data_IF_259952191874
#
_entry.id   IF_259952191874
#
_cell.length_a   1.000
_cell.length_b   1.000
_cell.length_c   1.000
_cell.angle_alpha   90.00
_cell.angle_beta   90.00
_cell.angle_gamma   90.00
#
_symmetry.space_group_name_H-M   'P 1'
#
loop_
_entity.id
_entity.type
_entity.pdbx_description
1 polymer ?
#
# COMPACT_ATOMS: atom_id res chain seq x y z
N UNK A 1 97.50 -21.52 -59.81
CA UNK A 1 96.89 -20.28 -59.89
C UNK A 1 96.19 -20.90 -60.80
N UNK A 2 94.34 -21.40 -60.84
CA UNK A 2 93.42 -20.25 -59.17
C UNK A 2 92.73 -21.47 -58.69
N UNK A 3 92.60 -21.79 -58.12
CA UNK A 3 91.59 -22.93 -57.21
C UNK A 3 89.90 -22.05 -57.57
N UNK A 4 89.06 -22.91 -57.76
CA UNK A 4 87.77 -22.15 -57.25
C UNK A 4 87.08 -23.33 -56.03
N UNK A 5 86.79 -22.08 -55.14
CA UNK A 5 86.41 -23.15 -53.91
C UNK A 5 85.33 -23.54 -54.23
N UNK A 6 84.81 -24.32 -53.62
CA UNK A 6 83.29 -25.26 -53.54
C UNK A 6 82.55 -24.09 -52.31
N UNK A 7 81.19 -23.64 -52.32
CA UNK A 7 80.68 -23.04 -51.58
C UNK A 7 80.11 -24.46 -50.67
N UNK A 8 80.26 -24.74 -49.44
CA UNK A 8 79.89 -25.54 -48.30
C UNK A 8 78.39 -25.42 -47.65
N UNK A 9 77.74 -25.65 -47.91
CA UNK A 9 76.45 -25.17 -46.98
C UNK A 9 76.57 -25.55 -45.43
N UNK A 10 75.60 -24.69 -45.28
CA UNK A 10 76.11 -24.71 -43.30
C UNK A 10 74.82 -25.50 -43.28
N UNK A 11 74.75 -26.20 -41.49
CA UNK A 11 73.84 -27.21 -41.25
C UNK A 11 72.69 -26.59 -41.20
N UNK A 12 71.67 -27.24 -41.86
CA UNK A 12 70.31 -26.97 -41.22
C UNK A 12 70.11 -27.10 -40.24
N UNK A 13 69.76 -25.91 -39.39
CA UNK A 13 69.00 -26.19 -38.04
C UNK A 13 68.13 -26.70 -38.60
N UNK A 14 67.64 -27.88 -37.22
CA UNK A 14 66.28 -29.02 -37.57
C UNK A 14 65.06 -27.81 -36.94
N UNK A 15 64.26 -27.32 -37.57
CA UNK A 15 63.24 -27.03 -36.64
C UNK A 15 62.80 -27.72 -35.86
N UNK A 16 62.79 -27.45 -34.81
CA UNK A 16 61.95 -27.94 -33.62
C UNK A 16 60.77 -28.08 -33.80
N UNK A 17 60.09 -29.17 -34.81
CA UNK A 17 58.96 -29.78 -34.54
C UNK A 17 58.43 -30.25 -32.85
N UNK A 18 57.40 -29.11 -32.51
CA UNK A 18 56.92 -29.67 -30.93
C UNK A 18 56.46 -31.14 -31.55
N UNK A 19 57.03 -31.93 -30.57
CA UNK A 19 56.45 -33.38 -30.95
C UNK A 19 54.54 -33.16 -30.94
N UNK A 20 54.22 -33.88 -32.14
CA UNK A 20 52.57 -33.91 -32.29
C UNK A 20 51.89 -34.42 -31.13
N UNK A 21 52.30 -34.54 -29.97
CA UNK A 21 51.51 -35.12 -28.88
C UNK A 21 51.91 -33.93 -27.78
N UNK A 22 52.47 -32.79 -27.80
CA UNK A 22 52.48 -32.22 -26.99
C UNK A 22 51.87 -30.87 -26.90
N UNK A 23 51.03 -31.16 -28.69
CA UNK A 23 50.36 -30.19 -29.06
C UNK A 23 48.95 -30.49 -28.83
N UNK A 24 48.74 -31.79 -29.08
CA UNK A 24 47.63 -32.43 -28.74
C UNK A 24 47.38 -32.58 -27.65
N UNK A 25 47.61 -32.24 -26.58
CA UNK A 25 47.81 -32.59 -25.14
C UNK A 25 47.36 -30.91 -24.76
N UNK A 26 47.97 -30.28 -25.33
CA UNK A 26 47.56 -28.62 -25.05
C UNK A 26 46.30 -28.36 -25.83
N UNK A 27 45.49 -28.63 -27.21
CA UNK A 27 44.53 -28.57 -27.17
C UNK A 27 43.19 -29.33 -26.71
N UNK A 28 43.82 -30.49 -26.03
CA UNK A 28 42.72 -31.44 -25.40
C UNK A 28 42.37 -30.43 -23.81
N UNK A 29 43.64 -29.96 -23.23
CA UNK A 29 43.42 -29.13 -21.94
C UNK A 29 42.77 -27.94 -22.26
N UNK A 30 43.17 -27.22 -23.66
CA UNK A 30 42.08 -26.42 -23.65
C UNK A 30 40.86 -26.26 -24.00
N UNK A 31 40.55 -27.01 -24.04
CA UNK A 31 39.12 -27.43 -25.01
C UNK A 31 38.27 -28.28 -23.32
N UNK A 32 38.94 -28.91 -22.55
CA UNK A 32 38.28 -29.38 -21.28
C UNK A 32 38.20 -28.09 -20.38
N UNK A 33 38.91 -27.09 -20.52
CA UNK A 33 38.54 -25.77 -19.71
C UNK A 33 37.86 -25.10 -20.37
N UNK A 34 37.43 -25.07 -21.68
CA UNK A 34 36.29 -24.40 -21.75
C UNK A 34 35.19 -24.88 -22.29
N UNK A 35 35.24 -26.88 -21.84
CA UNK A 35 33.73 -27.35 -21.10
C UNK A 35 33.98 -27.00 -19.84
N UNK A 36 34.57 -26.89 -18.93
CA UNK A 36 33.98 -27.05 -17.46
C UNK A 36 33.99 -25.45 -17.91
N UNK A 37 34.43 -23.86 -17.97
CA UNK A 37 33.88 -23.14 -18.02
C UNK A 37 32.46 -22.65 -18.88
N UNK A 38 32.00 -24.01 -19.77
CA UNK A 38 30.70 -23.77 -20.06
C UNK A 38 29.23 -24.53 -18.89
N UNK A 39 30.24 -25.49 -18.08
CA UNK A 39 29.28 -26.07 -17.15
C UNK A 39 29.06 -25.63 -15.95
N UNK A 40 30.03 -24.33 -15.56
CA UNK A 40 29.96 -23.45 -14.92
C UNK A 40 29.53 -22.41 -14.84
N UNK A 41 29.23 -21.98 -16.08
CA UNK A 41 27.96 -20.86 -17.04
C UNK A 41 26.64 -21.52 -16.74
N UNK A 42 26.56 -22.59 -17.01
CA UNK A 42 25.06 -23.16 -17.66
C UNK A 42 24.48 -23.64 -15.44
N UNK A 43 25.76 -24.00 -14.63
CA UNK A 43 25.31 -24.05 -13.30
C UNK A 43 24.69 -23.10 -12.88
N UNK A 44 25.30 -21.80 -13.01
CA UNK A 44 25.03 -20.50 -12.58
C UNK A 44 23.95 -19.99 -12.97
N UNK A 45 23.56 -19.72 -14.48
CA UNK A 45 22.18 -19.74 -14.78
C UNK A 45 21.05 -20.67 -14.59
N UNK A 46 21.24 -21.86 -14.48
CA UNK A 46 20.28 -22.35 -13.74
C UNK A 46 20.09 -22.40 -12.46
N UNK A 47 20.66 -21.83 -11.39
CA UNK A 47 21.11 -21.42 -10.33
C UNK A 47 20.03 -19.70 -10.21
N UNK A 48 20.25 -18.57 -11.34
CA UNK A 48 19.40 -17.96 -11.62
C UNK A 48 18.26 -17.84 -12.08
N UNK A 49 17.77 -19.03 -12.44
CA UNK A 49 16.39 -19.58 -13.22
C UNK A 49 15.80 -20.06 -11.73
N UNK A 50 16.37 -20.71 -11.14
CA UNK A 50 15.70 -21.83 -9.97
C UNK A 50 15.43 -20.63 -8.63
N UNK A 51 16.30 -19.65 -8.56
CA UNK A 51 15.95 -18.45 -7.44
C UNK A 51 14.86 -17.66 -8.19
N UNK A 52 14.65 -17.25 -9.84
CA UNK A 52 13.66 -16.81 -10.05
C UNK A 52 12.26 -17.14 -9.68
N UNK A 53 12.09 -18.75 -10.26
CA UNK A 53 11.07 -19.40 -10.29
C UNK A 53 10.70 -19.39 -8.41
N UNK A 54 11.53 -19.74 -7.33
CA UNK A 54 10.85 -20.07 -6.26
C UNK A 54 10.83 -18.18 -5.56
N UNK A 55 11.00 -17.21 -6.26
CA UNK A 55 10.53 -16.00 -5.74
C UNK A 55 9.30 -15.89 -6.44
N UNK A 56 9.35 -15.81 -7.47
CA UNK A 56 7.59 -16.49 -8.32
C UNK A 56 6.72 -17.01 -7.67
N UNK A 57 7.05 -18.12 -6.94
CA UNK A 57 6.07 -18.60 -6.36
C UNK A 57 5.76 -18.40 -4.77
N UNK A 58 6.51 -17.54 -4.31
CA UNK A 58 6.34 -17.16 -3.04
C UNK A 58 5.20 -15.75 -3.23
N UNK A 59 5.79 -14.79 -4.52
CA UNK A 59 4.77 -13.85 -4.92
C UNK A 59 3.77 -14.47 -4.83
N UNK A 60 3.53 -15.36 -5.81
CA UNK A 60 2.07 -15.86 -6.12
C UNK A 60 1.18 -15.97 -5.17
N UNK A 61 2.08 -16.69 -4.27
CA UNK A 61 1.21 -17.21 -2.75
C UNK A 61 0.73 -15.89 -2.00
N UNK A 62 1.43 -14.97 -2.13
CA UNK A 62 1.04 -13.77 -1.23
C UNK A 62 -0.18 -13.24 -1.84
N UNK A 63 0.09 -12.97 -3.45
CA UNK A 63 -0.90 -12.23 -4.62
C UNK A 63 -2.10 -13.33 -3.82
N UNK A 64 -2.17 -14.33 -3.68
CA UNK A 64 -3.74 -15.56 -4.01
C UNK A 64 -4.00 -15.12 -2.78
N UNK A 65 -3.48 -14.86 -1.64
CA UNK A 65 -3.94 -14.53 -0.30
C UNK A 65 -4.21 -13.81 -0.08
N UNK A 66 -4.13 -12.36 -0.58
CA UNK A 66 -4.72 -10.98 -0.61
C UNK A 66 -6.05 -11.23 -1.61
N UNK A 67 -5.72 -11.91 -2.52
CA UNK A 67 -7.00 -11.83 -3.31
C UNK A 67 -8.25 -12.38 -3.26
N UNK A 68 -8.23 -13.69 -2.39
CA UNK A 68 -9.33 -14.24 -1.06
C UNK A 68 -10.37 -12.85 -0.93
N UNK A 69 -9.58 -12.48 0.08
CA UNK A 69 -10.78 -11.30 0.93
C UNK A 69 -11.64 -10.22 0.59
N UNK A 70 -10.16 -9.69 -0.81
CA UNK A 70 -11.04 -8.78 -1.74
C UNK A 70 -12.14 -9.45 -3.01
N UNK A 71 -11.83 -10.25 -2.98
CA UNK A 71 -12.99 -10.84 -4.24
C UNK A 71 -14.16 -11.10 -3.27
N UNK A 72 -14.51 -11.40 -1.66
CA UNK A 72 -15.70 -12.00 -0.97
C UNK A 72 -15.78 -10.72 -0.53
N UNK A 73 -14.85 -9.40 -0.40
CA UNK A 73 -15.57 -8.27 -0.50
C UNK A 73 -16.01 -7.50 -1.12
N UNK A 74 -15.52 -7.43 -2.62
CA UNK A 74 -16.86 -7.07 -3.37
C UNK A 74 -17.80 -7.75 -4.06
N UNK A 75 -18.27 -9.52 -3.78
CA UNK A 75 -19.20 -10.25 -3.39
C UNK A 75 -20.29 -9.49 -3.20
N UNK A 76 -19.71 -9.14 -1.79
CA UNK A 76 -20.70 -8.28 -0.39
C UNK A 76 -20.96 -7.11 -1.34
N UNK A 77 -20.22 -6.48 -1.85
CA UNK A 77 -20.81 -5.12 -2.23
C UNK A 77 -21.50 -5.15 -3.39
N UNK A 78 -21.52 -6.85 -3.62
CA UNK A 78 -23.11 -6.44 -4.64
C UNK A 78 -22.25 -6.33 -6.36
N UNK A 79 -20.67 -6.53 -6.46
CA UNK A 79 -20.24 -7.00 -7.45
C UNK A 79 -20.44 -8.34 -8.64
N UNK A 80 -21.06 -8.49 -9.66
CA UNK A 80 -21.41 -9.30 -10.34
C UNK A 80 -19.99 -10.54 -10.44
N UNK A 81 -20.52 -11.91 -10.08
CA UNK A 81 -19.09 -12.70 -10.26
C UNK A 81 -18.53 -12.99 -11.41
N UNK A 82 -19.65 -12.64 -12.95
CA UNK A 82 -18.68 -12.73 -13.92
C UNK A 82 -17.26 -11.16 -14.30
N UNK A 83 -17.83 -10.56 -13.63
CA UNK A 83 -16.93 -9.22 -13.36
C UNK A 83 -15.53 -9.20 -12.54
N UNK A 84 -15.28 -10.81 -11.57
CA UNK A 84 -14.67 -11.17 -10.66
C UNK A 84 -13.81 -12.07 -11.45
N UNK A 85 -13.94 -12.47 -12.74
CA UNK A 85 -13.48 -13.31 -13.66
C UNK A 85 -12.70 -12.73 -14.65
N UNK A 86 -11.40 -13.03 -14.69
CA UNK A 86 -10.64 -12.14 -16.18
C UNK A 86 -11.18 -12.69 -17.21
N UNK A 87 -11.40 -12.22 -18.10
CA UNK A 87 -12.24 -12.42 -19.47
C UNK A 87 -10.54 -13.16 -20.21
N UNK A 88 -11.30 -13.85 -21.88
CA UNK A 88 -10.14 -14.78 -22.26
C UNK A 88 -9.19 -13.60 -23.05
N UNK A 89 -9.42 -12.21 -23.45
CA UNK A 89 -8.48 -11.50 -24.35
C UNK A 89 -7.58 -11.31 -22.98
N UNK A 90 -7.78 -11.09 -21.38
CA UNK A 90 -7.19 -10.54 -20.98
C UNK A 90 -5.96 -11.87 -20.39
N UNK A 91 -6.67 -12.82 -20.23
CA UNK A 91 -5.78 -13.91 -20.14
C UNK A 91 -4.54 -14.25 -21.36
N UNK A 92 -5.19 -14.18 -22.51
CA UNK A 92 -4.07 -14.02 -23.74
C UNK A 92 -3.28 -13.30 -23.39
N UNK A 93 -3.35 -12.21 -23.39
CA UNK A 93 -2.14 -10.87 -22.99
C UNK A 93 -1.89 -11.10 -22.19
N UNK A 94 -2.23 -11.57 -20.77
CA UNK A 94 -1.11 -12.26 -19.47
C UNK A 94 -0.23 -13.05 -19.71
N UNK A 95 -0.94 -14.35 -21.04
CA UNK A 95 -0.05 -15.22 -21.16
C UNK A 95 1.34 -14.61 -22.05
N UNK A 96 0.95 -13.47 -22.70
CA UNK A 96 2.13 -13.43 -23.72
C UNK A 96 2.59 -12.01 -22.78
N UNK A 97 2.74 -12.01 -22.08
CA UNK A 97 4.10 -10.70 -21.16
C UNK A 97 4.42 -11.86 -20.54
N UNK A 98 4.02 -12.99 -19.95
CA UNK A 98 4.38 -14.11 -19.18
C UNK A 98 5.80 -15.08 -20.33
N UNK A 99 5.23 -14.58 -21.31
CA UNK A 99 6.46 -15.73 -22.39
C UNK A 99 7.85 -15.39 -22.55
N UNK A 100 8.26 -14.11 -21.77
CA UNK A 100 9.72 -13.84 -21.43
C UNK A 100 10.51 -14.53 -20.24
N UNK A 101 9.63 -15.29 -19.87
CA UNK A 101 9.99 -16.43 -18.74
C UNK A 101 9.95 -16.21 -17.41
N UNK A 102 11.04 -16.58 -16.46
CA UNK A 102 10.97 -16.62 -15.03
C UNK A 102 10.55 -14.72 -14.48
N UNK A 103 11.67 -14.14 -15.02
CA UNK A 103 11.80 -12.94 -14.81
C UNK A 103 10.67 -12.18 -15.06
N UNK A 104 10.23 -12.17 -16.32
CA UNK A 104 8.88 -11.57 -16.70
C UNK A 104 7.71 -12.38 -16.09
N UNK A 105 7.94 -13.32 -15.47
CA UNK A 105 6.44 -13.68 -14.52
C UNK A 105 6.83 -13.19 -13.71
N UNK A 106 7.93 -13.30 -12.49
CA UNK A 106 8.01 -12.09 -11.52
C UNK A 106 7.98 -11.03 -11.50
N UNK A 107 8.31 -10.04 -12.45
CA UNK A 107 7.67 -8.89 -12.75
C UNK A 107 6.32 -8.49 -12.92
N UNK A 108 5.20 -9.20 -13.19
CA UNK A 108 4.20 -9.14 -13.60
C UNK A 108 3.48 -9.46 -12.40
N UNK A 109 4.34 -10.65 -11.78
CA UNK A 109 3.18 -11.05 -9.96
C UNK A 109 3.83 -9.81 -9.15
N UNK A 110 5.03 -9.26 -8.75
CA UNK A 110 5.09 -7.47 -8.39
C UNK A 110 4.09 -6.66 -9.03
N UNK A 111 3.87 -6.48 -10.10
CA UNK A 111 2.90 -5.46 -10.58
C UNK A 111 1.62 -5.43 -9.98
N UNK A 112 0.77 -7.14 -10.23
CA UNK A 112 0.19 -8.06 -9.72
C UNK A 112 -0.08 -7.25 -8.13
N UNK A 113 0.66 -7.78 -7.37
CA UNK A 113 0.94 -7.22 -5.69
C UNK A 113 0.51 -5.54 -5.53
N UNK A 114 1.19 -5.05 -6.30
CA UNK A 114 1.47 -3.31 -6.47
C UNK A 114 -0.25 -2.69 -6.34
N UNK A 115 -1.27 -3.99 -7.43
CA UNK A 115 -2.50 -3.11 -7.70
C UNK A 115 -3.45 -3.65 -7.00
N UNK A 116 -3.01 -5.14 -6.23
CA UNK A 116 -3.81 -5.54 -5.15
C UNK A 116 -3.06 -4.34 -4.08
N UNK A 117 -2.25 -4.10 -3.55
CA UNK A 117 -2.23 -2.84 -2.40
C UNK A 117 -3.12 -1.62 -2.51
N UNK A 118 -3.14 -1.18 -3.90
CA UNK A 118 -4.20 -0.22 -4.25
C UNK A 118 -5.50 -0.62 -4.52
N UNK A 119 -5.88 -1.69 -4.59
CA UNK A 119 -7.00 -1.70 -4.46
C UNK A 119 -8.18 -1.89 -2.89
N UNK A 120 -6.80 -2.63 -2.46
CA UNK A 120 -6.64 -2.39 -1.11
C UNK A 120 -6.95 -1.04 -0.22
N UNK A 121 -6.06 -0.13 -0.75
CA UNK A 121 -6.43 1.03 0.09
C UNK A 121 -7.57 2.16 -0.67
N UNK A 122 -8.23 1.76 -2.12
CA UNK A 122 -9.25 2.12 -2.58
C UNK A 122 -10.88 1.10 -1.83
N UNK A 123 -10.77 0.59 -1.31
CA UNK A 123 -11.49 -0.72 -0.93
C UNK A 123 -11.94 0.03 0.91
N UNK A 124 -10.59 0.34 1.41
CA UNK A 124 -10.64 1.09 2.51
C UNK A 124 -11.54 2.32 2.67
N UNK A 125 -10.82 3.20 1.84
CA UNK A 125 -11.19 4.56 1.64
C UNK A 125 -12.59 4.30 1.32
N UNK A 126 -12.94 3.16 0.17
CA UNK A 126 -14.43 2.85 0.00
C UNK A 126 -14.85 1.89 1.00
N UNK A 127 -14.47 1.96 2.09
CA UNK A 127 -15.69 1.28 3.87
C UNK A 127 -15.90 2.19 4.08
N UNK A 128 -15.58 3.91 4.15
CA UNK A 128 -16.05 5.22 4.43
C UNK A 128 -17.18 5.60 4.15
N UNK A 129 -17.86 5.45 2.40
CA UNK A 129 -18.57 5.85 2.20
C UNK A 129 -20.00 5.24 2.30
N UNK A 130 -20.01 4.58 2.82
CA UNK A 130 -21.15 4.52 3.95
C UNK A 130 -22.14 5.18 4.33
N UNK A 131 -20.75 6.15 4.76
CA UNK A 131 -21.14 7.16 6.16
C UNK A 131 -21.27 8.54 5.20
N UNK A 132 -20.54 8.87 3.66
CA UNK A 132 -20.91 9.46 3.02
C UNK A 132 -21.83 9.46 2.20
N UNK A 133 -22.63 8.32 1.72
CA UNK A 133 -23.71 8.85 1.18
C UNK A 133 -25.17 8.65 2.09
N UNK A 134 -24.55 8.63 3.69
CA UNK A 134 -25.97 9.31 4.32
C UNK A 134 -25.67 10.82 3.70
N UNK A 135 -27.55 10.86 4.27
CA UNK A 135 -28.39 12.65 3.94
C UNK A 135 -27.41 13.50 4.62
N UNK A 136 -27.05 14.69 4.43
CA UNK A 136 -25.85 15.77 5.19
C UNK A 136 -26.20 15.44 6.57
N UNK A 137 -27.50 16.05 7.31
CA UNK A 137 -28.18 15.70 8.47
C UNK A 137 -27.77 14.66 9.44
N UNK A 138 -27.83 13.38 8.83
CA UNK A 138 -27.24 11.91 10.26
C UNK A 138 -25.65 12.20 10.18
N UNK A 139 -25.17 12.43 8.90
CA UNK A 139 -24.14 12.35 8.89
C UNK A 139 -23.14 13.37 9.55
N UNK A 140 -23.34 14.44 9.48
CA UNK A 140 -23.15 15.77 10.71
C UNK A 140 -23.54 15.71 12.10
N UNK A 141 -24.70 14.97 12.33
CA UNK A 141 -25.19 14.66 13.63
C UNK A 141 -24.68 13.72 14.41
N UNK A 142 -24.09 12.65 13.70
CA UNK A 142 -22.93 11.56 13.79
C UNK A 142 -21.86 12.58 14.54
N UNK A 143 -21.47 13.14 13.71
CA UNK A 143 -19.75 14.01 13.51
C UNK A 143 -20.07 15.04 15.35
N UNK A 144 -20.75 15.74 15.07
CA UNK A 144 -21.29 16.75 16.08
C UNK A 144 -21.68 16.22 17.32
N UNK A 145 -22.68 15.39 17.04
CA UNK A 145 -23.69 14.69 18.39
C UNK A 145 -22.84 14.51 19.46
N UNK A 146 -22.04 13.73 19.09
CA UNK A 146 -20.96 12.99 20.69
C UNK A 146 -20.13 14.29 21.26
N UNK A 147 -19.06 14.63 20.26
CA UNK A 147 -18.72 16.02 20.54
C UNK A 147 -19.75 17.30 21.66
N UNK A 148 -20.66 17.24 21.08
CA UNK A 148 -21.62 18.11 21.67
C UNK A 148 -22.21 17.84 23.31
N UNK A 149 -22.41 16.58 23.19
CA UNK A 149 -22.68 15.71 24.35
C UNK A 149 -21.69 15.88 25.52
N UNK A 150 -20.49 15.84 25.42
CA UNK A 150 -19.30 15.23 25.90
C UNK A 150 -18.95 16.62 27.18
N UNK A 151 -18.78 17.55 27.01
CA UNK A 151 -18.65 18.45 28.03
C UNK A 151 -20.32 19.17 28.78
N UNK A 152 -21.55 19.16 28.13
CA UNK A 152 -22.42 19.25 28.54
C UNK A 152 -22.72 17.66 29.75
N UNK A 153 -22.58 16.62 29.67
CA UNK A 153 -22.03 15.57 30.47
C UNK A 153 -21.40 15.91 31.54
N UNK A 154 -19.77 16.57 31.16
CA UNK A 154 -18.94 16.58 32.39
C UNK A 154 -19.31 17.85 33.51
N UNK A 155 -20.50 18.59 32.49
CA UNK A 155 -20.74 19.77 33.73
C UNK A 155 -22.06 18.98 34.54
N UNK A 156 -22.70 18.77 34.24
CA UNK A 156 -23.50 17.51 34.77
C UNK A 156 -23.34 16.46 35.60
N UNK A 157 -22.00 16.23 35.61
CA UNK A 157 -21.31 15.34 36.52
C UNK A 157 -20.77 16.22 37.89
N UNK A 158 -19.98 16.87 37.08
CA UNK A 158 -19.64 18.44 38.42
C UNK A 158 -20.48 18.50 39.08
N UNK A 159 -21.51 19.13 37.98
CA UNK A 159 -22.71 19.85 39.32
C UNK A 159 -23.52 18.44 40.47
N UNK A 160 -23.22 17.16 40.03
CA UNK A 160 -24.10 16.49 40.96
C UNK A 160 -22.82 16.02 41.81
N UNK A 161 -21.66 16.06 41.64
CA UNK A 161 -20.56 16.07 42.79
C UNK A 161 -20.20 17.08 44.13
N UNK A 162 -20.46 17.92 43.36
CA UNK A 162 -19.84 19.55 43.90
C UNK A 162 -21.03 20.34 44.47
N UNK A 163 -22.21 19.88 43.98
CA UNK A 163 -23.78 20.67 44.15
C UNK A 163 -23.45 22.10 43.73
N UNK A 164 -24.77 22.78 45.05
CA UNK A 164 -24.32 24.61 44.27
C UNK A 164 -23.07 25.07 44.90
N UNK A 165 -22.08 25.62 44.33
CA UNK A 165 -21.08 25.92 45.09
C UNK A 165 -20.35 26.74 44.07
N UNK A 166 -19.41 27.09 44.32
CA UNK A 166 -17.97 28.44 43.32
C UNK A 166 -17.07 27.21 42.50
N UNK A 167 -16.94 25.87 42.83
CA UNK A 167 -16.73 25.05 42.09
C UNK A 167 -17.43 24.57 40.68
N UNK A 168 -19.08 24.67 40.94
CA UNK A 168 -20.22 24.64 39.72
C UNK A 168 -20.04 25.71 39.08
N UNK A 169 -20.25 26.92 40.13
CA UNK A 169 -20.16 28.31 39.06
C UNK A 169 -18.69 28.26 38.05
N UNK A 170 -17.42 27.83 39.12
CA UNK A 170 -16.01 27.82 37.79
C UNK A 170 -16.41 27.32 36.78
N UNK A 171 -16.99 25.80 36.93
CA UNK A 171 -17.00 25.00 35.57
C UNK A 171 -18.54 25.41 34.47
N UNK A 172 -19.36 26.29 34.73
CA UNK A 172 -20.32 27.31 34.22
C UNK A 172 -19.51 28.02 33.24
N UNK A 173 -18.52 29.23 34.26
CA UNK A 173 -17.73 30.25 33.29
C UNK A 173 -16.65 29.28 32.18
N UNK A 174 -16.14 28.48 32.84
CA UNK A 174 -15.00 27.73 31.58
C UNK A 174 -16.03 26.79 30.80
N UNK A 175 -17.16 26.88 30.61
CA UNK A 175 -17.81 25.65 29.98
C UNK A 175 -18.23 26.60 28.58
N UNK A 176 -18.60 28.19 29.29
CA UNK A 176 -19.26 28.83 27.94
C UNK A 176 -18.26 28.91 27.06
N UNK A 177 -17.17 28.84 26.66
CA UNK A 177 -16.37 28.49 25.14
C UNK A 177 -16.76 27.62 24.81
N UNK A 178 -16.73 26.60 25.47
CA UNK A 178 -16.78 24.66 25.02
C UNK A 178 -17.46 24.35 23.58
N UNK A 179 -18.75 25.33 23.81
CA UNK A 179 -19.13 24.70 22.32
C UNK A 179 -18.92 25.18 21.26
N UNK A 180 -17.91 26.28 21.40
CA UNK A 180 -17.31 26.80 20.08
C UNK A 180 -16.24 25.99 19.71
N UNK A 181 -15.52 25.45 20.87
CA UNK A 181 -13.96 24.53 20.41
C UNK A 181 -14.67 22.93 19.70
N UNK A 182 -16.17 22.73 20.35
CA UNK A 182 -16.55 21.05 20.16
C UNK A 182 -16.93 21.33 18.50
N UNK A 183 -17.56 22.81 18.11
CA UNK A 183 -17.76 23.03 16.39
C UNK A 183 -16.83 23.22 16.04
N UNK A 184 -15.52 23.72 16.34
CA UNK A 184 -14.13 23.96 15.38
C UNK A 184 -13.76 22.76 15.20
N UNK A 185 -13.29 21.72 16.69
CA UNK A 185 -13.19 20.14 16.88
C UNK A 185 -13.73 19.13 15.16
N UNK A 186 -15.13 19.51 15.17
CA UNK A 186 -16.25 18.68 14.22
C UNK A 186 -15.65 19.08 13.33
N UNK A 187 -15.73 20.71 13.12
CA UNK A 187 -15.54 21.46 11.50
C UNK A 187 -14.22 20.79 10.88
N UNK A 188 -13.23 20.49 11.81
CA UNK A 188 -11.91 19.59 11.38
C UNK A 188 -12.11 18.54 11.19
N UNK A 189 -12.83 18.14 11.84
CA UNK A 189 -12.78 16.26 11.53
C UNK A 189 -13.60 16.24 10.44
N UNK A 190 -14.52 16.56 10.02
CA UNK A 190 -15.20 16.46 9.15
C UNK A 190 -14.36 16.80 7.53
N UNK A 191 -13.81 17.96 7.79
CA UNK A 191 -12.64 18.19 6.45
C UNK A 191 -11.39 17.12 6.15
N UNK A 192 -11.45 16.34 7.74
CA UNK A 192 -10.17 15.37 7.17
C UNK A 192 -10.70 14.35 6.87
N UNK A 193 -11.70 13.82 7.36
CA UNK A 193 -12.35 12.80 7.08
C UNK A 193 -13.47 12.65 5.79
N UNK A 194 -13.74 13.64 5.34
CA UNK A 194 -14.80 13.64 4.18
C UNK A 194 -13.93 14.23 3.16
N UNK A 195 -12.59 14.11 2.61
CA UNK A 195 -12.19 14.69 1.32
C UNK A 195 -12.95 15.14 0.01
N UNK A 196 -13.63 16.31 -0.32
CA UNK A 196 -13.88 16.35 -1.72
C UNK A 196 -13.49 15.70 -2.47
N UNK A 197 -14.47 15.37 -3.55
CA UNK A 197 -13.64 15.07 -5.05
C UNK A 197 -13.75 16.03 -5.62
N UNK A 198 -13.28 16.61 -6.58
CA UNK A 198 -12.97 17.71 -7.84
C UNK A 198 -14.35 18.42 -7.83
N UNK A 199 -15.36 17.19 -8.21
CA UNK A 199 -16.33 17.34 -9.06
C UNK A 199 -17.40 17.31 -7.69
N UNK A 200 -17.47 17.24 -6.56
CA UNK A 200 -18.67 17.22 -5.78
C UNK A 200 -18.53 18.45 -4.62
N UNK A 201 -19.38 19.24 -4.72
CA UNK A 201 -20.10 20.35 -3.31
C UNK A 201 -19.92 19.41 -2.07
N UNK A 202 -18.99 19.51 -1.44
CA UNK A 202 -18.79 19.14 0.07
C UNK A 202 -20.06 20.33 0.81
N UNK A 203 -21.72 19.27 1.28
CA UNK A 203 -22.84 20.19 1.47
C UNK A 203 -22.23 20.80 3.02
N UNK A 204 -21.41 21.64 3.18
CA UNK A 204 -21.31 21.66 4.57
C UNK A 204 -22.26 22.60 5.05
N UNK A 205 -22.89 22.21 6.13
CA UNK A 205 -24.04 22.39 6.94
C UNK A 205 -23.71 23.20 7.91
N UNK A 206 -22.87 24.61 7.99
CA UNK A 206 -21.49 25.04 8.97
C UNK A 206 -22.87 25.70 10.35
N UNK A 207 -24.20 26.04 9.80
CA UNK A 207 -25.07 26.55 10.22
C UNK A 207 -26.01 25.52 11.32
N UNK A 208 -26.22 24.22 10.65
CA UNK A 208 -26.78 23.01 11.72
C UNK A 208 -25.94 22.34 12.43
N UNK A 209 -24.09 22.59 12.29
CA UNK A 209 -23.21 22.01 12.93
C UNK A 209 -23.12 22.85 14.54
N UNK A 210 -23.11 24.08 14.24
CA UNK A 210 -23.61 25.64 15.14
C UNK A 210 -24.74 25.33 16.02
N UNK A 211 -25.72 24.64 15.88
CA UNK A 211 -26.98 24.64 16.87
C UNK A 211 -26.87 23.27 17.39
N UNK A 212 -26.43 22.35 16.44
CA UNK A 212 -25.94 21.14 17.49
C UNK A 212 -25.15 21.23 18.20
N UNK A 213 -23.80 22.19 18.09
CA UNK A 213 -23.11 22.21 19.83
C UNK A 213 -23.59 23.15 20.46
N UNK A 214 -24.65 24.11 20.12
CA UNK A 214 -24.57 25.10 20.79
C UNK A 214 -25.75 24.96 21.74
N UNK A 215 -27.31 24.03 20.89
CA UNK A 215 -28.41 23.69 21.81
C UNK A 215 -28.32 22.93 23.11
N UNK A 216 -27.38 21.84 23.12
CA UNK A 216 -27.12 21.34 24.22
C UNK A 216 -26.57 21.67 25.02
N UNK A 217 -25.56 22.60 24.99
CA UNK A 217 -25.51 23.51 25.95
C UNK A 217 -25.59 24.46 26.79
N UNK A 218 -26.10 25.03 25.96
CA UNK A 218 -27.12 26.02 26.39
C UNK A 218 -28.54 25.69 27.56
N UNK A 219 -29.33 24.40 27.06
CA UNK A 219 -30.23 24.07 27.55
C UNK A 219 -29.34 23.55 28.90
N UNK A 220 -28.27 22.81 29.00
CA UNK A 220 -27.91 21.94 29.82
C UNK A 220 -27.34 23.27 30.77
N UNK A 221 -26.44 24.36 30.92
CA UNK A 221 -26.54 25.66 31.60
C UNK A 221 -27.51 26.21 32.17
N UNK A 222 -28.87 26.49 31.42
CA UNK A 222 -29.82 27.06 31.64
C UNK A 222 -30.48 26.41 32.96
N UNK A 223 -31.04 25.10 32.66
CA UNK A 223 -31.16 23.65 33.30
C UNK A 223 -30.33 23.64 34.85
N UNK A 224 -28.98 24.17 34.73
CA UNK A 224 -28.04 23.81 35.94
C UNK A 224 -27.83 25.19 37.01
N UNK A 225 -28.04 26.32 36.01
CA UNK A 225 -28.39 28.15 36.58
C UNK A 225 -30.06 28.22 37.51
N UNK A 226 -31.13 27.35 36.76
CA UNK A 226 -32.38 27.09 37.34
C UNK A 226 -32.61 26.50 38.57
N UNK A 227 -31.37 25.29 38.42
CA UNK A 227 -30.80 24.07 39.80
C UNK A 227 -30.72 25.16 40.95
N UNK A 228 -29.58 26.20 40.32
CA UNK A 228 -28.92 26.87 41.56
C UNK A 228 -30.00 27.98 42.31
N UNK A 229 -30.52 28.12 41.23
CA UNK A 229 -31.72 29.36 42.34
C UNK A 229 -32.23 29.07 43.22
N UNK A 230 -32.38 29.43 44.44
CA UNK A 230 -33.33 29.08 45.39
C UNK A 230 -34.71 29.23 45.23
N UNK A 231 -35.31 27.78 45.70
CA UNK A 231 -36.37 27.78 45.73
C UNK A 231 -37.18 28.48 46.62
#
# INVERSE_FOLDING_TARGET
MTGTAAIVPGPRTPAVEGEPGEAAWADYVATARQLDGVRRAAATAAGEQARSVAAAREELAGVRERLAPQQARLRELGVPAISLVPTPPEVTESARTMAGGPAAVLAGLRSARDWAEAADDTLAARGLPRLARWPARPRNLLVYGPLALVFPLLQLMVFLATGTGPVSVGALVLGLPMPAVAFMAGWLAIGRLFRPRPEDRLDRTPRFGALVCLIPALLMTAGLVLAMLPG
#
